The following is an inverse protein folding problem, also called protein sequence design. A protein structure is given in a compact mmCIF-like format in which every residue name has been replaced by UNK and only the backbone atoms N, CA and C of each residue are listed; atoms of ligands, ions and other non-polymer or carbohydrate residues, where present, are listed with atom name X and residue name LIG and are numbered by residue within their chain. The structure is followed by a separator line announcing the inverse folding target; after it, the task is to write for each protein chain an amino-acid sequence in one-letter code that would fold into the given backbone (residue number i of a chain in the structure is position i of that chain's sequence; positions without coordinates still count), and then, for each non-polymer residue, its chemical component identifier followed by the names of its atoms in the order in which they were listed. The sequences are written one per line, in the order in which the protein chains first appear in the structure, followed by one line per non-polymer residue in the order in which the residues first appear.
data_IF_272223987800
#
_entry.id   IF_272223987800
#
_cell.length_a   1.000
_cell.length_b   1.000
_cell.length_c   1.000
_cell.angle_alpha   90.00
_cell.angle_beta   90.00
_cell.angle_gamma   90.00
#
_symmetry.space_group_name_H-M   'P 1'
#
loop_
_entity.id
_entity.type
_entity.pdbx_description
1 polymer ?
#
# COMPACT_ATOMS: atom_id res chain seq x y z
N UNK A 1 -8.05 -12.65 6.34
CA UNK A 1 -6.13 -12.47 5.62
C UNK A 1 -5.37 -12.41 6.32
N UNK A 2 -5.07 -11.83 7.71
CA UNK A 2 -4.02 -11.92 8.94
C UNK A 2 -4.21 -13.64 9.22
N UNK A 3 -4.66 -14.19 8.79
CA UNK A 3 -5.03 -15.93 9.36
C UNK A 3 -3.80 -16.78 7.95
N UNK A 4 -4.17 -16.05 6.99
CA UNK A 4 -3.00 -17.11 5.97
C UNK A 4 -1.83 -16.43 6.04
N UNK A 5 -1.73 -14.96 6.48
CA UNK A 5 -0.46 -14.42 6.67
C UNK A 5 0.26 -15.27 8.06
N UNK A 6 -0.15 -15.70 8.56
CA UNK A 6 -0.14 -16.67 9.93
C UNK A 6 0.47 -18.20 9.68
N UNK A 7 -0.30 -18.61 8.48
CA UNK A 7 -0.61 -20.20 8.29
C UNK A 7 1.04 -19.74 7.16
N UNK A 8 2.01 -18.74 6.94
CA UNK A 8 3.11 -18.72 6.02
C UNK A 8 4.47 -19.11 7.51
N UNK A 9 4.25 -19.62 8.98
CA UNK A 9 5.06 -20.26 9.54
C UNK A 9 5.37 -21.76 9.22
N UNK A 10 4.64 -22.32 8.44
CA UNK A 10 4.43 -23.90 8.33
C UNK A 10 6.08 -23.73 7.38
N UNK A 11 6.98 -24.70 8.03
CA UNK A 11 8.43 -24.61 7.01
C UNK A 11 8.14 -25.37 5.71
N UNK A 12 6.79 -26.74 5.60
CA UNK A 12 7.24 -26.35 4.21
C UNK A 12 6.58 -25.28 2.75
N UNK A 13 5.89 -24.34 3.47
CA UNK A 13 5.55 -23.06 2.90
C UNK A 13 6.73 -22.51 2.90
N UNK A 14 7.75 -22.02 3.54
CA UNK A 14 8.81 -21.78 3.47
C UNK A 14 9.76 -21.94 2.31
N UNK A 15 9.82 -23.72 2.54
CA UNK A 15 10.88 -23.82 1.80
C UNK A 15 10.44 -23.86 -0.19
N UNK A 16 9.74 -23.98 0.09
CA UNK A 16 9.12 -23.68 -1.69
C UNK A 16 8.60 -22.02 -1.85
N UNK A 17 8.79 -21.12 -1.03
CA UNK A 17 8.60 -20.00 -0.99
C UNK A 17 10.16 -19.42 -1.68
N UNK A 18 10.80 -20.08 -0.55
CA UNK A 18 12.49 -19.69 -0.66
C UNK A 18 13.00 -19.93 -2.06
N UNK A 19 12.60 -20.96 -2.41
CA UNK A 19 12.94 -21.84 -4.36
C UNK A 19 12.07 -20.54 -5.04
N UNK A 20 10.84 -20.03 -5.23
CA UNK A 20 10.24 -18.67 -5.95
C UNK A 20 11.09 -17.62 -5.91
N UNK A 21 11.41 -17.21 -4.70
CA UNK A 21 12.00 -15.48 -4.44
C UNK A 21 13.30 -15.81 -5.04
N UNK A 22 14.04 -17.18 -5.33
CA UNK A 22 15.40 -16.80 -5.38
C UNK A 22 15.44 -17.82 -6.93
N UNK A 23 14.21 -18.08 -7.93
CA UNK A 23 14.29 -17.74 -9.13
C UNK A 23 13.76 -16.71 -9.67
N UNK A 24 12.81 -15.65 -9.00
CA UNK A 24 12.64 -14.30 -9.14
C UNK A 24 13.85 -13.59 -9.57
N UNK A 25 15.00 -13.77 -8.99
CA UNK A 25 16.17 -13.14 -9.02
C UNK A 25 16.74 -13.52 -10.03
N UNK A 26 17.13 -15.19 -10.37
CA UNK A 26 17.60 -15.72 -11.82
C UNK A 26 16.88 -14.87 -13.33
N UNK A 27 17.23 -14.05 -13.25
CA UNK A 27 17.44 -13.73 -14.87
C UNK A 27 18.87 -13.90 -15.32
N UNK A 28 19.24 -14.89 -16.12
CA UNK A 28 20.73 -15.21 -16.44
C UNK A 28 21.76 -15.62 -15.92
N UNK A 29 22.68 -15.98 -16.46
CA UNK A 29 23.49 -17.06 -15.98
C UNK A 29 24.36 -16.68 -14.89
N UNK A 30 23.69 -15.48 -13.88
CA UNK A 30 24.14 -15.13 -12.79
C UNK A 30 24.00 -15.67 -11.34
N UNK A 31 25.26 -15.96 -10.61
CA UNK A 31 24.87 -16.24 -9.20
C UNK A 31 23.72 -15.87 -8.47
N UNK A 32 22.72 -16.17 -7.88
CA UNK A 32 21.69 -15.71 -6.98
C UNK A 32 21.95 -14.80 -5.59
N UNK A 33 23.36 -15.22 -5.28
CA UNK A 33 24.03 -15.01 -4.38
C UNK A 33 24.11 -13.22 -4.74
N UNK A 34 25.01 -12.31 -6.01
CA UNK A 34 25.09 -11.76 -6.25
C UNK A 34 24.28 -10.29 -6.11
N UNK A 35 23.24 -10.55 -6.68
CA UNK A 35 21.80 -10.09 -6.76
C UNK A 35 20.96 -9.82 -5.70
N UNK A 36 21.47 -7.84 -5.39
CA UNK A 36 20.80 -7.29 -4.36
C UNK A 36 19.57 -6.98 -4.90
N UNK A 37 18.66 -6.09 -3.71
CA UNK A 37 17.90 -5.16 -4.21
C UNK A 37 18.12 -4.21 -3.27
N UNK A 38 18.16 -2.63 -3.99
CA UNK A 38 18.81 -1.82 -3.63
C UNK A 38 17.71 -0.50 -2.46
N UNK A 39 16.91 -0.58 -1.65
CA UNK A 39 16.43 0.42 -0.74
C UNK A 39 16.97 1.01 0.23
N UNK A 40 16.36 2.05 0.31
CA UNK A 40 16.87 3.05 1.67
C UNK A 40 18.24 3.51 1.74
N UNK A 41 19.27 2.68 0.80
CA UNK A 41 20.82 2.96 1.12
C UNK A 41 21.11 1.29 1.71
N UNK A 42 20.01 0.42 1.78
CA UNK A 42 21.04 -0.90 2.09
C UNK A 42 20.56 -1.67 0.44
N UNK A 43 21.46 -2.84 0.69
CA UNK A 43 21.43 -4.27 -0.39
C UNK A 43 20.52 -5.41 0.44
N UNK A 44 19.62 -5.48 -0.06
CA UNK A 44 18.41 -6.56 0.50
C UNK A 44 18.45 -7.79 -0.38
N UNK A 45 18.72 -8.75 0.27
CA UNK A 45 19.04 -10.19 -0.24
C UNK A 45 17.62 -10.92 -0.42
N UNK A 46 17.19 -12.11 -1.33
CA UNK A 46 15.97 -12.85 -0.79
C UNK A 46 15.94 -13.47 0.51
N UNK A 47 16.95 -13.50 1.06
CA UNK A 47 17.28 -14.05 3.22
C UNK A 47 16.30 -13.25 3.28
N UNK A 48 16.11 -11.62 3.40
CA UNK A 48 15.87 -10.51 3.83
C UNK A 48 14.19 -10.86 3.17
N UNK A 49 14.00 -10.45 2.46
CA UNK A 49 12.39 -10.87 2.25
C UNK A 49 11.93 -11.99 3.23
N UNK A 50 12.53 -13.55 2.86
CA UNK A 50 11.75 -14.46 3.73
C UNK A 50 12.04 -14.36 5.40
N UNK A 51 12.68 -12.81 5.39
CA UNK A 51 12.80 -12.82 7.54
C UNK A 51 11.62 -11.52 7.80
N UNK A 52 11.50 -10.77 6.78
CA UNK A 52 10.54 -9.99 6.70
C UNK A 52 9.06 -10.53 6.55
N UNK A 53 8.86 -11.38 5.92
CA UNK A 53 7.78 -12.17 5.62
C UNK A 53 7.62 -13.31 6.58
N UNK A 54 8.58 -13.71 7.43
CA UNK A 54 8.64 -14.67 8.95
C UNK A 54 7.80 -13.99 9.90
N UNK A 55 8.57 -12.18 9.64
CA UNK A 55 8.54 -11.39 10.79
C UNK A 55 7.22 -11.35 10.81
N UNK A 56 6.50 -10.61 9.40
CA UNK A 56 5.39 -10.08 9.38
C UNK A 56 4.15 -11.24 9.59
N UNK A 57 4.52 -12.22 9.36
CA UNK A 57 3.51 -13.69 9.46
C UNK A 57 4.04 -13.66 11.13
N UNK A 58 4.59 -13.56 12.09
CA UNK A 58 4.21 -13.66 13.43
C UNK A 58 3.38 -12.14 14.13
N UNK A 59 4.03 -10.69 13.20
CA UNK A 59 3.18 -9.76 13.70
C UNK A 59 1.74 -10.22 13.79
N UNK A 60 1.33 -10.58 12.60
CA UNK A 60 0.19 -10.86 12.23
C UNK A 60 -0.24 -11.93 13.45
N UNK A 61 0.03 -13.02 14.06
CA UNK A 61 0.29 -13.77 15.21
C UNK A 61 -0.13 -13.29 16.21
N UNK A 62 0.89 -12.30 16.68
CA UNK A 62 0.92 -11.19 17.46
C UNK A 62 -0.53 -10.69 17.73
N UNK A 63 -0.67 -9.94 16.32
CA UNK A 63 -1.81 -9.37 16.26
C UNK A 63 -3.13 -10.02 16.47
N UNK A 64 -3.15 -11.14 15.89
CA UNK A 64 -4.17 -12.40 15.84
C UNK A 64 -4.59 -12.69 17.89
N UNK A 65 -3.48 -13.16 18.43
CA UNK A 65 -2.62 -13.54 19.81
C UNK A 65 -2.67 -12.16 20.66
N UNK A 66 -3.35 -10.84 20.34
CA UNK A 66 -3.51 -9.91 21.21
C UNK A 66 -4.72 -9.07 21.03
N UNK A 67 -5.16 -9.76 20.22
CA UNK A 67 -7.33 -10.01 20.04
C UNK A 67 -7.63 -11.29 20.71
N UNK A 68 -6.78 -12.30 20.62
CA UNK A 68 -7.34 -13.51 21.38
C UNK A 68 -7.17 -13.55 22.62
N UNK A 69 -7.05 -13.04 23.77
CA UNK A 69 -6.99 -13.22 25.26
C UNK A 69 -8.45 -12.18 24.98
N UNK A 70 -9.24 -11.40 24.42
CA UNK A 70 -10.14 -11.21 24.58
C UNK A 70 -11.03 -11.87 24.25
N UNK A 71 -10.95 -12.87 23.63
CA UNK A 71 -11.66 -13.82 22.63
C UNK A 71 -11.51 -15.38 23.02
N UNK A 72 -11.18 -15.56 24.04
CA UNK A 72 -10.95 -17.03 24.32
C UNK A 72 -12.26 -17.95 23.99
N UNK A 73 -12.54 -18.67 23.27
CA UNK A 73 -12.99 -19.73 23.06
C UNK A 73 -13.45 -20.42 21.66
N UNK A 74 -12.36 -21.27 21.58
CA UNK A 74 -12.28 -21.81 20.11
C UNK A 74 -11.56 -21.55 18.88
N UNK A 75 -10.16 -22.45 18.96
CA UNK A 75 -9.58 -22.15 18.02
C UNK A 75 -8.74 -23.57 17.40
N UNK A 76 -9.84 -24.35 16.77
CA UNK A 76 -9.83 -25.38 16.01
C UNK A 76 -9.61 -24.85 13.87
N UNK A 77 -8.68 -24.12 13.74
CA UNK A 77 -8.76 -23.41 12.61
C UNK A 77 -7.06 -24.33 12.13
N UNK A 78 -7.09 -25.50 11.72
CA UNK A 78 -6.49 -25.83 10.67
C UNK A 78 -7.04 -26.84 9.69
N UNK A 79 -8.17 -26.87 9.82
CA UNK A 79 -8.56 -27.68 8.71
C UNK A 79 -10.21 -26.51 8.32
N UNK A 80 -9.55 -26.40 6.88
CA UNK A 80 -10.14 -26.06 5.58
C UNK A 80 -9.76 -25.32 3.88
N UNK A 81 -8.32 -26.10 4.20
CA UNK A 81 -7.73 -26.58 2.87
C UNK A 81 -8.12 -27.99 2.38
N UNK A 82 -9.78 -28.58 2.28
CA UNK A 82 -9.78 -29.99 1.32
C UNK A 82 -9.13 -29.44 0.05
N UNK A 83 -8.15 -30.15 0.35
CA UNK A 83 -7.03 -31.34 -0.64
C UNK A 83 -8.66 -31.95 -1.35
N UNK A 84 -8.46 -31.14 -2.86
CA UNK A 84 -8.95 -32.04 -4.14
C UNK A 84 -8.71 -33.21 -4.08
N UNK A 85 -8.41 -34.29 -4.09
CA UNK A 85 -7.72 -35.36 -4.50
C UNK A 85 -7.97 -35.31 -6.23
N UNK A 86 -6.68 -34.97 -7.00
CA UNK A 86 -6.76 -35.25 -8.10
C UNK A 86 -5.28 -35.56 -8.01
N UNK A 87 -5.11 -36.87 -8.24
CA UNK A 87 -3.40 -37.62 -9.33
C UNK A 87 -3.02 -36.83 -10.29
N UNK A 88 -2.29 -35.48 -10.02
CA UNK A 88 -1.11 -35.17 -11.02
C UNK A 88 -1.19 -34.03 -10.35
N UNK A 89 0.03 -33.87 -9.70
CA UNK A 89 0.04 -32.63 -8.77
C UNK A 89 1.58 -32.06 -10.07
N UNK A 90 0.98 -31.26 -10.72
CA UNK A 90 1.82 -30.58 -11.38
C UNK A 90 2.31 -29.53 -9.98
N UNK A 91 3.87 -29.21 -10.23
CA UNK A 91 4.15 -28.09 -9.08
C UNK A 91 3.94 -27.21 -9.29
N UNK A 92 3.16 -26.37 -8.21
CA UNK A 92 2.27 -25.46 -8.04
C UNK A 92 3.14 -24.50 -8.99
N UNK A 93 2.85 -23.49 -9.80
CA UNK A 93 3.66 -22.50 -10.22
C UNK A 93 4.09 -21.04 -9.00
N UNK A 94 5.39 -21.33 -9.30
CA UNK A 94 6.00 -20.64 -8.71
C UNK A 94 5.74 -19.38 -8.64
N UNK A 95 5.20 -18.69 -9.92
CA UNK A 95 4.98 -17.14 -9.88
C UNK A 95 3.66 -17.06 -9.22
N UNK A 96 3.01 -18.40 -9.98
CA UNK A 96 1.27 -17.91 -9.35
C UNK A 96 1.51 -17.76 -7.57
N UNK A 97 1.91 -18.53 -6.83
CA UNK A 97 2.30 -18.50 -6.03
C UNK A 97 2.59 -17.15 -5.04
N UNK A 98 3.78 -17.07 -5.57
CA UNK A 98 4.51 -15.43 -5.20
C UNK A 98 3.59 -14.38 -5.31
N UNK A 99 2.26 -14.47 -6.58
CA UNK A 99 1.56 -13.41 -7.41
C UNK A 99 0.48 -13.25 -6.22
N UNK A 100 0.02 -14.75 -5.43
CA UNK A 100 -1.09 -15.14 -4.24
C UNK A 100 -1.00 -14.19 -3.27
N UNK A 101 0.54 -14.27 -2.86
CA UNK A 101 1.13 -14.03 -1.66
C UNK A 101 1.41 -12.41 -1.66
N UNK A 102 1.39 -11.85 -2.92
CA UNK A 102 1.72 -10.65 -3.28
C UNK A 102 0.11 -10.05 -2.97
N UNK A 103 -1.27 -10.90 -3.23
CA UNK A 103 -1.97 -10.00 -3.54
C UNK A 103 -3.03 -10.14 -1.61
N UNK A 104 -2.67 -11.51 -1.05
CA UNK A 104 -2.63 -11.33 0.19
C UNK A 104 -2.25 -10.43 1.23
N UNK A 105 -1.01 -10.13 1.19
CA UNK A 105 -0.32 -9.14 1.59
C UNK A 105 -0.91 -7.72 1.46
N UNK A 106 -1.26 -7.25 -0.08
CA UNK A 106 -1.54 -5.87 -0.13
C UNK A 106 -3.00 -5.87 -0.09
N UNK A 107 -3.85 -7.03 0.54
CA UNK A 107 -4.99 -6.22 0.63
C UNK A 107 -5.51 -5.99 2.08
N UNK A 108 -4.05 -6.62 2.95
CA UNK A 108 -3.94 -7.07 4.44
C UNK A 108 -3.63 -5.31 4.30
N UNK A 109 -2.41 -5.12 3.58
CA UNK A 109 -1.84 -3.71 3.67
C UNK A 109 -2.99 -2.48 3.83
N UNK A 110 -3.64 -2.42 2.07
CA UNK A 110 -4.14 -1.54 2.25
C UNK A 110 -5.47 -1.39 3.51
N UNK A 111 -6.44 -2.62 3.64
CA UNK A 111 -7.18 -2.55 4.60
C UNK A 111 -6.80 -2.13 6.04
N UNK A 112 -5.53 -2.55 6.90
CA UNK A 112 -5.13 -2.13 8.01
C UNK A 112 -4.40 -0.59 7.85
N UNK A 113 -3.90 0.10 6.97
CA UNK A 113 -3.42 1.38 7.04
C UNK A 113 -4.61 1.97 6.71
N UNK A 114 -5.70 1.62 6.13
CA UNK A 114 -7.17 2.90 6.01
C UNK A 114 -7.38 2.58 7.30
N UNK A 115 -7.58 1.35 8.22
CA UNK A 115 -8.29 1.11 9.72
C UNK A 115 -7.18 1.96 10.24
N UNK A 116 -5.94 1.93 10.58
CA UNK A 116 -4.93 2.92 11.53
C UNK A 116 -4.96 4.22 10.92
N UNK A 117 -4.89 4.74 9.78
CA UNK A 117 -5.54 5.96 9.50
C UNK A 117 -6.88 6.83 10.06
N UNK A 118 -7.50 5.64 10.13
CA UNK A 118 -9.16 6.17 10.56
C UNK A 118 -9.00 6.38 12.45
N UNK A 119 -8.22 4.99 12.97
CA UNK A 119 -8.18 5.28 14.29
C UNK A 119 -6.98 5.53 15.01
N UNK A 120 -6.04 6.50 14.20
CA UNK A 120 -5.24 7.63 14.68
C UNK A 120 -5.74 9.09 14.96
N UNK A 121 -7.37 8.97 14.15
CA UNK A 121 -7.72 10.61 13.84
C UNK A 121 -8.97 10.56 14.89
N UNK A 122 -8.99 11.96 15.52
CA UNK A 122 -10.21 12.65 16.26
C UNK A 122 -11.59 12.47 15.49
N UNK A 123 -12.69 12.29 15.90
CA UNK A 123 -13.73 12.68 15.44
C UNK A 123 -14.58 13.62 14.69
N UNK A 124 -14.09 14.72 15.49
CA UNK A 124 -13.83 16.39 14.91
C UNK A 124 -13.15 16.38 13.75
N UNK A 125 -12.22 15.47 13.37
CA UNK A 125 -11.72 15.52 11.60
C UNK A 125 -12.15 14.02 10.46
N UNK A 126 -13.21 13.84 11.16
CA UNK A 126 -13.78 12.94 10.39
C UNK A 126 -13.38 11.32 10.78
N UNK A 127 -12.22 11.13 11.66
CA UNK A 127 -11.62 9.92 12.72
C UNK A 127 -12.55 8.93 12.95
N UNK A 128 -12.07 8.02 13.37
CA UNK A 128 -12.37 6.57 14.48
C UNK A 128 -11.93 6.15 15.73
N UNK A 129 -11.24 7.44 15.79
CA UNK A 129 -10.13 7.44 17.50
C UNK A 129 -11.13 6.90 18.39
N UNK A 130 -12.82 7.45 18.36
CA UNK A 130 -13.26 7.68 20.10
C UNK A 130 -14.84 6.77 19.56
N UNK A 131 -14.62 5.82 18.35
CA UNK A 131 -15.70 5.27 18.19
C UNK A 131 -15.85 3.64 18.86
N UNK A 132 -16.66 3.52 19.17
CA UNK A 132 -16.92 1.71 19.67
C UNK A 132 -16.79 0.71 18.88
N UNK A 133 -16.26 -0.24 19.47
CA UNK A 133 -16.74 -1.62 18.57
C UNK A 133 -16.78 -2.61 19.56
N UNK A 134 -16.81 -3.88 19.46
CA UNK A 134 -17.47 -5.08 20.18
C UNK A 134 -18.58 -5.67 19.98
N UNK A 135 -19.03 -6.68 20.91
CA UNK A 135 -19.57 -7.54 20.66
C UNK A 135 -21.36 -6.92 21.12
N UNK A 136 -21.48 -6.04 22.16
CA UNK A 136 -22.43 -5.53 21.41
C UNK A 136 -23.12 -4.06 21.51
N UNK A 137 -22.30 -3.68 20.53
CA UNK A 137 -21.62 -2.60 19.65
C UNK A 137 -22.85 -2.83 18.09
N UNK A 138 -24.07 -1.95 18.17
CA UNK A 138 -24.92 -1.87 16.53
C UNK A 138 -24.05 -1.21 15.33
N UNK A 139 -23.98 -2.46 14.49
CA UNK A 139 -23.08 -1.57 13.09
C UNK A 139 -23.60 -0.10 12.82
N UNK A 140 -25.12 0.32 13.03
CA UNK A 140 -25.88 1.38 12.34
C UNK A 140 -25.12 2.35 13.47
N UNK A 141 -24.30 2.13 14.79
CA UNK A 141 -24.26 3.50 15.90
C UNK A 141 -22.43 3.32 15.63
N UNK A 142 -21.90 2.68 14.99
CA UNK A 142 -20.44 2.82 14.97
C UNK A 142 -19.84 2.82 13.60
N UNK A 143 -19.73 3.15 12.60
CA UNK A 143 -18.74 3.68 11.24
C UNK A 143 -17.65 2.35 11.64
N UNK A 144 -17.07 2.52 12.98
CA UNK A 144 -15.94 1.59 12.49
C UNK A 144 -16.21 0.26 13.09
N UNK A 145 -17.37 -0.14 13.77
CA UNK A 145 -18.03 -1.35 14.29
C UNK A 145 -18.45 -2.35 12.94
N UNK A 146 -18.92 -1.14 11.41
CA UNK A 146 -19.83 -1.36 10.66
C UNK A 146 -18.42 -1.79 9.35
N UNK A 147 -17.80 -0.98 9.48
CA UNK A 147 -16.11 -1.57 8.61
C UNK A 147 -15.47 -2.81 9.09
N UNK A 148 -15.54 -2.75 10.15
CA UNK A 148 -15.10 -4.10 10.83
C UNK A 148 -15.67 -5.21 10.58
N UNK A 149 -17.05 -5.51 10.96
CA UNK A 149 -18.14 -6.53 10.89
C UNK A 149 -18.46 -6.55 9.05
N UNK A 150 -18.40 -5.46 8.03
CA UNK A 150 -18.54 -5.56 6.67
C UNK A 150 -20.32 -5.59 6.92
N UNK A 151 -21.04 -4.53 7.33
CA UNK A 151 -22.23 -4.52 7.63
C UNK A 151 -22.76 -3.92 6.86
N UNK A 152 -23.54 -4.27 6.36
CA UNK A 152 -24.52 -3.54 5.20
C UNK A 152 -25.13 -1.62 6.04
N UNK A 153 -24.82 -1.33 6.78
CA UNK A 153 -24.64 -0.28 7.59
C UNK A 153 -23.31 0.60 6.84
N UNK A 154 -22.01 -0.10 6.39
CA UNK A 154 -20.85 0.85 6.09
C UNK A 154 -21.14 1.23 4.55
N UNK A 155 -20.42 2.48 5.00
CA UNK A 155 -20.48 3.25 3.63
C UNK A 155 -19.57 2.80 3.04
N UNK A 156 -17.98 2.18 3.64
CA UNK A 156 -17.06 1.83 2.76
C UNK A 156 -17.53 0.33 2.03
N UNK A 157 -17.47 0.12 0.38
CA UNK A 157 -17.67 -0.79 0.02
C UNK A 157 -16.38 -1.44 -0.34
N UNK A 158 -16.48 -2.59 0.58
CA UNK A 158 -15.60 -4.20 0.68
C UNK A 158 -16.28 -4.96 -0.09
N UNK A 159 -15.56 -5.95 -0.48
CA UNK A 159 -15.59 -7.48 -1.32
C UNK A 159 -15.31 -8.62 -0.78
N UNK A 160 -15.96 -10.04 -0.71
CA UNK A 160 -15.05 -10.88 -0.66
C UNK A 160 -13.78 -10.85 -1.29
N UNK A 161 -12.73 -11.56 -0.90
CA UNK A 161 -11.61 -11.59 -1.57
C UNK A 161 -11.23 -12.17 -3.10
N UNK A 162 -11.15 -11.95 -3.91
CA UNK A 162 -10.81 -13.20 -5.17
C UNK A 162 -9.57 -12.67 -5.64
N UNK A 163 -9.04 -14.44 -5.86
CA UNK A 163 -7.69 -14.38 -6.73
C UNK A 163 -7.88 -14.03 -7.73
N UNK A 164 -9.37 -14.42 -8.22
CA UNK A 164 -9.28 -14.25 -9.91
C UNK A 164 -10.32 -13.17 -10.51
N UNK A 165 -9.94 -12.26 -9.57
CA UNK A 165 -10.74 -10.90 -10.39
C UNK A 165 -9.62 -9.63 -9.61
N UNK A 166 -8.86 -8.92 -10.32
CA UNK A 166 -8.40 -8.28 -10.23
C UNK A 166 -8.60 -6.79 -9.53
N UNK A 167 -9.89 -6.53 -9.29
CA UNK A 167 -11.03 -5.44 -9.09
C UNK A 167 -11.09 -6.11 -7.47
N UNK A 168 -10.34 -7.21 -7.08
CA UNK A 168 -11.25 -7.86 -5.61
C UNK A 168 -9.76 -8.04 -4.67
N UNK A 169 -8.91 -7.55 -4.49
CA UNK A 169 -7.55 -7.49 -4.48
C UNK A 169 -6.89 -6.51 -3.33
N UNK A 170 -7.85 -5.56 -3.30
CA UNK A 170 -7.54 -4.64 -2.38
C UNK A 170 -8.10 -4.25 -1.18
N UNK A 171 -9.53 -3.86 -1.60
CA UNK A 171 -10.50 -3.66 -0.72
C UNK A 171 -11.33 -5.05 -0.30
N UNK A 172 -10.70 -5.97 0.15
CA UNK A 172 -11.38 -7.46 0.84
C UNK A 172 -11.90 -6.98 2.31
N UNK A 173 -13.35 -7.61 2.43
CA UNK A 173 -14.06 -7.57 3.73
C UNK A 173 -12.84 -7.90 4.46
N UNK A 174 -12.98 -7.07 5.65
CA UNK A 174 -12.69 -7.31 7.19
C UNK A 174 -13.19 -8.34 7.66
N UNK A 175 -14.01 -8.88 7.46
CA UNK A 175 -14.91 -9.85 8.03
C UNK A 175 -15.14 -10.78 9.64
N UNK A 176 -15.03 -9.61 10.39
CA UNK A 176 -15.28 -9.44 11.76
C UNK A 176 -16.59 -10.31 12.00
N UNK A 177 -16.73 -11.25 12.80
CA UNK A 177 -18.20 -11.59 13.70
C UNK A 177 -18.47 -11.32 14.65
N UNK A 178 -19.50 -11.27 15.23
CA UNK A 178 -20.09 -10.99 16.21
C UNK A 178 -19.21 -11.66 17.67
N UNK A 179 -18.36 -13.27 17.10
CA UNK A 179 -17.70 -13.48 18.05
C UNK A 179 -16.60 -13.63 17.90
N UNK A 180 -16.02 -12.67 16.96
CA UNK A 180 -14.56 -12.20 17.03
C UNK A 180 -14.17 -11.01 17.17
N UNK A 181 -15.06 -10.05 18.28
CA UNK A 181 -15.26 -8.72 18.63
C UNK A 181 -15.51 -9.14 20.04
N UNK A 182 -14.39 -8.36 20.86
CA UNK A 182 -14.43 -7.96 22.10
C UNK A 182 -15.94 -8.11 23.05
N UNK A 183 -15.97 -8.65 23.99
CA UNK A 183 -17.27 -8.63 24.76
C UNK A 183 -17.14 -6.90 25.46
N UNK A 184 -15.97 -6.51 26.25
CA UNK A 184 -16.11 -5.21 26.62
C UNK A 184 -16.02 -4.20 25.23
N UNK A 185 -16.60 -3.69 25.13
CA UNK A 185 -16.76 -2.22 24.38
C UNK A 185 -15.29 -1.88 24.49
N UNK A 186 -14.53 -1.93 23.30
CA UNK A 186 -13.64 -0.51 23.14
C UNK A 186 -13.52 0.47 22.35
N UNK A 187 -12.40 1.01 21.81
CA UNK A 187 -12.48 2.50 21.33
C UNK A 187 -11.31 2.41 20.17
N UNK A 188 -11.68 3.21 19.02
CA UNK A 188 -10.77 2.93 17.96
C UNK A 188 -9.57 3.36 18.47
N UNK A 189 -8.72 4.10 19.10
CA UNK A 189 -7.31 4.39 19.72
C UNK A 189 -6.63 2.88 20.25
N UNK A 190 -8.09 2.01 20.65
CA UNK A 190 -6.92 0.68 20.91
C UNK A 190 -6.82 -0.18 20.00
N UNK A 191 -7.28 0.00 18.48
CA UNK A 191 -6.96 -0.72 17.34
C UNK A 191 -5.88 0.14 16.56
N UNK A 192 -5.81 1.54 16.58
CA UNK A 192 -4.21 2.35 16.62
C UNK A 192 -3.02 2.08 17.48
N UNK A 193 -3.27 1.76 18.73
CA UNK A 193 -2.07 1.62 19.54
C UNK A 193 -1.50 0.14 18.80
N UNK A 194 -2.96 -0.60 19.01
CA UNK A 194 -2.34 -2.28 18.01
C UNK A 194 -1.46 -2.82 16.54
N UNK A 195 -2.07 -1.66 15.59
CA UNK A 195 -2.16 -1.19 14.58
C UNK A 195 -0.13 -0.58 14.18
N UNK A 196 0.38 0.17 15.81
CA UNK A 196 1.30 0.65 15.42
C UNK A 196 2.26 0.11 16.06
N UNK A 197 3.24 -0.49 15.43
CA UNK A 197 4.39 -0.63 15.91
C UNK A 197 5.26 -0.56 17.25
N UNK A 198 5.18 -1.12 17.97
CA UNK A 198 5.67 -0.76 19.37
C UNK A 198 7.43 -0.35 19.98
N UNK A 199 7.92 -0.99 18.94
CA UNK A 199 9.52 -1.36 18.47
C UNK A 199 9.95 -0.76 17.61
N UNK A 200 10.65 0.54 17.99
CA UNK A 200 11.21 1.35 16.33
C UNK A 200 11.79 0.32 15.54
N UNK A 201 11.41 0.97 14.16
CA UNK A 201 11.75 0.10 12.89
C UNK A 201 10.89 0.43 11.95
N UNK A 202 10.96 -0.07 10.68
CA UNK A 202 10.09 -0.18 9.25
C UNK A 202 8.80 -0.92 9.69
N UNK A 203 7.86 -0.93 9.34
CA UNK A 203 6.32 -1.64 9.49
C UNK A 203 6.76 -2.73 8.93
N UNK A 204 6.39 -4.13 9.23
CA UNK A 204 7.20 -5.14 8.15
C UNK A 204 6.19 -5.53 7.25
N UNK A 205 5.37 -5.32 7.32
CA UNK A 205 3.26 -5.25 6.38
C UNK A 205 3.82 -4.62 5.11
N UNK A 206 3.94 -3.03 5.22
CA UNK A 206 4.15 -2.01 4.27
C UNK A 206 6.18 -2.60 3.39
N UNK A 207 7.09 -3.37 4.39
CA UNK A 207 8.15 -3.40 3.65
C UNK A 207 7.94 -4.54 2.62
N UNK A 208 7.22 -5.95 3.16
CA UNK A 208 7.13 -6.70 2.49
C UNK A 208 6.33 -6.80 1.44
N UNK A 209 5.50 -5.56 1.44
CA UNK A 209 4.20 -5.48 0.66
C UNK A 209 5.14 -4.91 -0.71
N UNK A 210 6.13 -3.95 -0.43
CA UNK A 210 6.88 -3.14 -1.51
C UNK A 210 8.14 -4.60 -2.16
N UNK A 211 8.11 -5.20 -1.00
CA UNK A 211 9.64 -6.24 -2.02
C UNK A 211 8.56 -6.92 -2.48
N UNK A 212 7.17 -7.79 -2.41
CA UNK A 212 6.36 -8.58 -3.36
C UNK A 212 5.84 -7.52 -4.47
N UNK A 213 5.83 -6.42 -4.21
CA UNK A 213 5.24 -5.73 -5.41
C UNK A 213 6.44 -5.50 -6.65
N UNK A 214 8.07 -5.15 -5.94
CA UNK A 214 8.24 -5.04 -6.98
C UNK A 214 9.36 -6.30 -7.71
N UNK A 215 8.73 -7.76 -6.84
CA UNK A 215 9.46 -8.37 -7.66
C UNK A 215 8.31 -9.44 -8.37
N UNK A 216 7.46 -8.81 -8.32
CA UNK A 216 6.16 -9.73 -9.28
C UNK A 216 5.20 -8.81 -9.84
N UNK A 217 6.16 -7.27 -10.04
CA UNK A 217 5.69 -6.11 -10.83
C UNK A 217 4.39 -5.99 -11.49
N UNK A 218 3.82 -5.84 -10.00
CA UNK A 218 2.39 -5.90 -9.91
C UNK A 218 2.39 -3.98 -10.29
N UNK A 219 1.42 -3.79 -11.75
CA UNK A 219 1.12 -3.03 -11.77
C UNK A 219 0.16 -1.82 -11.35
N UNK A 220 0.74 -0.27 -11.16
CA UNK A 220 -0.46 0.42 -10.25
C UNK A 220 -1.93 0.54 -10.93
N UNK A 221 -2.78 0.59 -10.35
CA UNK A 221 -4.42 0.33 -10.84
C UNK A 221 -5.19 1.11 -10.65
N UNK A 222 -5.10 1.79 -8.92
CA UNK A 222 -6.09 2.69 -8.26
C UNK A 222 -5.81 4.48 -8.63
N UNK A 223 -6.39 5.50 -8.42
CA UNK A 223 -5.69 6.61 -8.15
C UNK A 223 -4.69 7.22 -7.32
N UNK A 224 -4.87 6.68 -6.36
CA UNK A 224 -3.89 6.30 -5.04
C UNK A 224 -3.02 5.50 -5.37
N UNK A 225 -2.51 3.87 -6.38
CA UNK A 225 -1.55 3.41 -6.69
C UNK A 225 -0.71 4.05 -7.58
N UNK A 226 -1.62 4.93 -8.58
CA UNK A 226 -0.33 5.82 -10.00
C UNK A 226 0.18 6.73 -8.85
N UNK A 227 -0.76 7.39 -8.38
CA UNK A 227 0.16 8.37 -7.71
C UNK A 227 1.13 8.44 -6.55
N UNK A 228 1.01 7.16 -6.35
CA UNK A 228 2.32 6.71 -5.22
C UNK A 228 3.60 6.56 -6.56
N UNK A 229 3.08 5.66 -7.75
CA UNK A 229 4.02 5.02 -8.56
C UNK A 229 5.05 6.15 -8.94
N UNK A 230 4.16 6.79 -9.80
CA UNK A 230 4.72 8.24 -10.36
C UNK A 230 5.56 9.00 -9.30
N UNK A 231 4.94 9.72 -8.01
CA UNK A 231 5.92 10.54 -6.98
C UNK A 231 6.95 9.75 -6.93
N UNK A 232 7.07 8.22 -5.91
CA UNK A 232 7.61 7.64 -5.69
C UNK A 232 9.16 7.10 -6.51
N UNK A 233 8.59 6.88 -7.62
CA UNK A 233 9.42 6.98 -9.21
C UNK A 233 10.39 8.18 -9.18
N UNK A 234 9.26 9.38 -9.22
CA UNK A 234 10.57 10.83 -9.71
C UNK A 234 11.06 11.15 -8.44
N UNK A 235 10.93 10.38 -7.22
CA UNK A 235 11.71 10.67 -6.17
C UNK A 235 13.16 9.94 -6.25
N UNK A 236 12.77 7.86 -7.05
CA UNK A 236 14.15 7.63 -7.29
C UNK A 236 14.96 8.12 -8.14
N UNK A 237 14.77 8.73 -8.87
CA UNK A 237 15.28 9.74 -10.59
C UNK A 237 15.88 11.10 -10.26
N UNK A 238 15.58 11.51 -8.81
CA UNK A 238 15.77 12.92 -7.72
C UNK A 238 17.34 12.32 -7.33
N UNK A 239 17.30 11.08 -7.03
CA UNK A 239 18.45 11.03 -5.95
C UNK A 239 20.13 11.42 -5.44
N UNK A 240 20.27 12.19 -4.57
CA UNK A 240 21.68 13.04 -4.66
C UNK A 240 22.86 12.66 -5.49
N UNK A 241 23.43 12.18 -5.70
CA UNK A 241 24.68 11.65 -6.61
C UNK A 241 24.40 11.84 -8.11
N UNK A 242 25.03 13.00 -8.49
CA UNK A 242 25.17 13.52 -10.05
C UNK A 242 25.24 12.88 -11.20
N UNK A 243 25.16 11.18 -10.98
CA UNK A 243 24.80 10.03 -11.92
C UNK A 243 23.22 9.58 -11.75
N UNK A 244 22.47 9.33 -12.46
CA UNK A 244 21.16 8.70 -12.41
C UNK A 244 21.30 7.35 -11.34
N UNK A 245 20.34 7.56 -10.20
CA UNK A 245 20.06 5.94 -9.57
C UNK A 245 20.66 4.82 -10.94
N UNK A 246 20.98 3.47 -10.03
CA UNK A 246 21.24 2.39 -11.13
C UNK A 246 19.95 2.35 -12.32
N UNK A 247 18.69 2.37 -11.46
CA UNK A 247 17.50 2.73 -11.92
C UNK A 247 17.59 3.68 -13.10
N UNK A 248 17.80 4.94 -13.03
CA UNK A 248 17.81 5.98 -13.89
C UNK A 248 18.63 5.86 -15.16
N UNK A 249 20.18 5.18 -14.58
CA UNK A 249 20.98 4.56 -15.88
C UNK A 249 20.73 3.60 -16.93
N UNK A 250 20.09 2.09 -15.96
CA UNK A 250 19.29 1.52 -16.42
C UNK A 250 17.90 1.71 -17.58
N UNK A 251 17.72 2.54 -17.30
CA UNK A 251 16.54 3.44 -18.09
C UNK A 251 16.77 4.37 -19.46
N UNK A 252 18.34 4.64 -19.34
CA UNK A 252 18.81 5.18 -20.31
C UNK A 252 19.38 4.59 -20.85
N UNK A 253 19.94 3.21 -20.70
CA UNK A 253 20.80 2.31 -21.74
C UNK A 253 20.29 1.48 -22.28
N UNK A 254 20.70 1.53 -23.95
CA UNK A 254 20.29 0.56 -24.55
C UNK A 254 20.58 -0.75 -24.31
N UNK A 255 19.52 -1.96 -24.40
CA UNK A 255 20.02 -3.12 -24.22
C UNK A 255 19.99 -3.92 -25.57
N UNK A 256 20.96 -4.56 -25.36
CA UNK A 256 22.10 -5.00 -26.28
C UNK A 256 20.95 -5.91 -27.82
N UNK A 257 19.89 -6.76 -27.52
CA UNK A 257 19.05 -6.83 -28.23
C UNK A 257 17.82 -6.31 -28.79
N UNK A 258 18.04 -4.96 -28.55
CA UNK A 258 16.39 -4.11 -28.52
C UNK A 258 16.45 -2.97 -29.86
N UNK A 259 15.83 -3.14 -30.29
CA UNK A 259 16.03 -1.19 -31.67
C UNK A 259 15.56 -0.31 -30.56
N UNK A 260 15.99 0.94 -30.96
CA UNK A 260 16.85 2.02 -30.10
C UNK A 260 15.28 2.84 -29.51
N UNK A 261 14.17 2.06 -29.21
CA UNK A 261 13.05 2.56 -28.67
C UNK A 261 12.83 1.90 -27.10
N UNK A 262 13.75 1.04 -26.86
CA UNK A 262 13.91 1.26 -25.32
C UNK A 262 14.24 1.35 -24.51
N UNK A 263 15.05 2.70 -24.59
CA UNK A 263 15.11 3.73 -23.04
C UNK A 263 14.39 5.10 -23.50
N UNK A 264 14.90 5.66 -22.61
CA UNK A 264 14.56 7.12 -22.34
C UNK A 264 15.23 8.06 -22.53
N UNK A 265 14.99 8.60 -23.53
CA UNK A 265 15.63 10.25 -23.92
C UNK A 265 15.70 10.88 -22.55
N UNK A 266 17.05 12.21 -22.58
CA UNK A 266 17.14 13.32 -20.86
C UNK A 266 15.88 13.49 -21.22
N UNK A 267 15.31 13.84 -22.39
CA UNK A 267 13.71 14.82 -22.19
C UNK A 267 12.59 13.78 -21.22
N UNK A 268 12.58 12.57 -21.99
CA UNK A 268 11.53 11.83 -21.35
C UNK A 268 11.63 11.70 -19.51
N UNK A 269 13.09 11.48 -19.67
CA UNK A 269 13.96 10.94 -18.12
C UNK A 269 13.20 12.22 -17.12
N UNK A 270 13.61 13.66 -17.73
CA UNK A 270 13.06 15.17 -17.18
C UNK A 270 11.80 15.32 -16.90
N UNK A 271 10.73 14.49 -17.96
CA UNK A 271 9.45 14.71 -17.65
C UNK A 271 8.80 14.13 -16.68
N UNK A 272 9.42 13.01 -16.46
CA UNK A 272 9.06 11.62 -15.55
C UNK A 272 9.44 12.52 -14.26
N UNK A 273 10.97 13.00 -13.97
CA UNK A 273 10.98 13.76 -12.98
C UNK A 273 10.45 14.76 -12.22
N UNK A 274 9.94 15.39 -13.15
CA UNK A 274 9.12 16.80 -13.19
C UNK A 274 7.49 16.35 -13.27
N UNK A 275 6.66 15.14 -13.06
CA UNK A 275 5.47 14.82 -12.64
C UNK A 275 5.42 14.79 -10.80
N UNK A 276 6.86 14.37 -10.56
CA UNK A 276 6.61 14.42 -8.95
C UNK A 276 6.73 15.82 -8.48
N UNK A 277 7.75 16.32 -8.84
CA UNK A 277 8.17 18.12 -8.90
C UNK A 277 9.71 17.95 -9.05
N UNK A 278 10.23 19.40 -9.39
CA UNK A 278 10.98 20.03 -9.80
C UNK A 278 12.14 19.94 -8.57
N UNK A 279 11.88 20.21 -7.77
CA UNK A 279 12.85 20.17 -6.61
C UNK A 279 13.18 18.55 -5.39
N UNK A 280 14.85 18.77 -5.41
CA UNK A 280 15.07 17.65 -5.21
C UNK A 280 14.24 16.96 -3.22
N UNK A 281 13.99 16.03 -2.88
CA UNK A 281 13.00 15.50 -1.74
C UNK A 281 13.74 16.33 -0.12
N UNK A 282 15.08 17.06 -0.05
CA UNK A 282 15.57 17.25 1.33
C UNK A 282 15.92 18.69 1.44
N UNK A 283 15.31 19.25 0.66
CA UNK A 283 15.01 21.15 0.53
C UNK A 283 13.96 22.02 0.96
N UNK A 284 13.95 22.81 1.87
CA UNK A 284 12.87 23.88 2.29
C UNK A 284 11.65 24.43 1.05
N UNK A 285 11.00 23.11 0.41
CA UNK A 285 10.22 23.78 -0.55
C UNK A 285 9.38 24.61 -0.03
N UNK A 286 8.68 25.90 -0.82
CA UNK A 286 7.92 26.81 -1.38
C UNK A 286 6.99 25.98 -2.33
N UNK A 287 5.43 25.58 -1.69
CA UNK A 287 4.92 24.74 -2.54
C UNK A 287 4.04 25.76 -3.92
N UNK A 288 4.34 26.71 -4.03
CA UNK A 288 3.72 27.81 -5.02
C UNK A 288 5.15 27.69 -5.68
N UNK A 289 5.87 28.09 -5.73
CA UNK A 289 6.94 27.91 -6.06
C UNK A 289 7.99 26.97 -6.79
N UNK A 290 7.76 25.95 -5.92
CA UNK A 290 8.69 24.70 -6.70
C UNK A 290 8.32 23.58 -7.09
N UNK A 291 7.26 23.48 -6.58
CA UNK A 291 5.75 22.19 -6.85
C UNK A 291 4.07 22.74 -7.80
N UNK A 292 4.64 23.72 -9.04
CA UNK A 292 3.17 24.27 -9.76
C UNK A 292 2.82 23.04 -10.71
N UNK A 293 1.66 22.18 -10.30
CA UNK A 293 0.83 21.65 -11.00
C UNK A 293 1.38 20.32 -10.93
N UNK A 294 2.11 19.60 -9.98
CA UNK A 294 3.44 18.36 -10.00
C UNK A 294 2.08 17.54 -8.50
N UNK A 295 2.72 16.42 -8.52
CA UNK A 295 2.02 14.90 -7.53
C UNK A 295 2.35 15.99 -6.41
N UNK A 296 3.70 16.31 -5.52
CA UNK A 296 4.20 16.54 -4.71
C UNK A 296 3.34 18.20 -4.18
N UNK A 297 2.31 18.91 -5.02
CA UNK A 297 1.37 19.57 -4.37
C UNK A 297 0.23 18.90 -3.79
N UNK A 298 -0.22 17.84 -4.25
CA UNK A 298 -1.40 16.72 -3.81
C UNK A 298 -0.83 16.31 -2.64
N UNK A 299 0.64 15.35 -2.20
CA UNK A 299 1.62 14.58 -1.32
C UNK A 299 2.01 15.06 -0.45
N UNK A 300 2.25 16.80 -0.55
CA UNK A 300 3.26 17.23 0.18
C UNK A 300 4.95 16.46 -0.23
N UNK A 301 5.21 17.77 0.69
CA UNK A 301 7.73 17.34 0.69
C UNK A 301 7.79 16.73 1.67
N UNK A 302 6.75 16.62 2.99
CA UNK A 302 6.82 15.80 4.44
C UNK A 302 6.20 16.18 4.88
N UNK A 303 5.95 15.72 6.14
CA UNK A 303 4.71 15.60 6.90
C UNK A 303 4.46 16.78 7.32
N UNK A 304 5.46 17.49 8.02
CA UNK A 304 5.71 18.71 9.15
C UNK A 304 5.96 19.91 7.90
N UNK A 305 6.44 19.58 6.86
CA UNK A 305 6.28 20.79 6.14
C UNK A 305 5.33 21.79 5.44
N UNK A 306 5.12 22.75 6.61
CA UNK A 306 4.15 23.87 6.49
C UNK A 306 4.06 24.65 5.36
N UNK A 307 5.08 24.83 4.30
CA UNK A 307 5.14 25.46 3.13
C UNK A 307 4.85 24.37 1.82
N UNK A 308 4.47 22.97 2.32
CA UNK A 308 4.72 22.38 0.95
C UNK A 308 3.61 20.94 2.16
N UNK A 309 1.90 21.65 2.51
CA UNK A 309 1.48 20.21 3.48
C UNK A 309 1.27 19.19 2.24
N UNK A 310 0.50 18.41 3.21
CA UNK A 310 0.01 17.24 2.58
C UNK A 310 -1.28 17.48 2.24
N UNK A 311 -1.96 17.27 0.99
CA UNK A 311 -3.62 17.71 1.24
C UNK A 311 -4.43 16.22 1.53
N UNK A 312 -3.62 14.94 1.01
CA UNK A 312 -4.23 13.41 0.48
C UNK A 312 -3.23 12.67 0.86
N UNK A 313 -3.52 11.55 0.93
CA UNK A 313 -2.40 10.28 1.60
C UNK A 313 -2.86 8.78 0.66
N UNK A 314 -1.82 8.63 -0.18
CA UNK A 314 -2.72 7.17 -0.69
C UNK A 314 -2.23 5.92 0.38
N UNK A 315 -3.22 5.11 0.32
CA UNK A 315 -3.28 4.24 1.33
C UNK A 315 -2.07 3.52 1.22
N UNK A 316 -1.86 3.36 0.25
CA UNK A 316 -0.73 2.00 -0.04
C UNK A 316 0.43 2.76 -0.88
N UNK A 317 0.84 3.82 -0.33
CA UNK A 317 1.75 4.83 -0.72
C UNK A 317 3.05 3.86 -0.52
N UNK A 318 3.40 3.27 0.29
CA UNK A 318 5.21 2.73 0.59
C UNK A 318 4.96 1.72 -0.04
N UNK A 319 3.89 0.83 -0.67
CA UNK A 319 3.83 -0.40 -1.51
C UNK A 319 4.22 -0.08 -2.97
N UNK A 320 4.36 1.12 -3.53
CA UNK A 320 4.91 1.70 -4.56
C UNK A 320 6.77 2.56 -4.06
N UNK A 321 7.17 2.10 -3.33
CA UNK A 321 8.62 3.13 -2.89
C UNK A 321 9.72 2.09 -3.13
N UNK A 322 10.22 1.09 -4.13
CA UNK A 322 11.47 0.48 -4.12
C UNK A 322 11.38 -0.15 -5.79
N UNK A 323 12.26 -0.06 -6.11
CA UNK A 323 12.67 -0.09 -7.47
C UNK A 323 13.77 -0.91 -7.83
N UNK A 324 13.94 -1.78 -8.73
CA UNK A 324 15.15 -2.67 -9.08
C UNK A 324 15.46 -2.13 -10.78
N UNK A 325 16.89 -1.89 -10.45
CA UNK A 325 17.59 -1.46 -12.48
C UNK A 325 17.02 -2.90 -12.94
N UNK A 326 17.07 -4.56 -12.33
CA UNK A 326 16.52 -5.21 -13.49
C UNK A 326 15.41 -5.43 -13.66
N UNK A 327 14.84 -4.96 -13.58
CA UNK A 327 13.33 -4.20 -14.15
C UNK A 327 13.09 -3.23 -14.72
N UNK A 328 14.08 -2.53 -15.22
CA UNK A 328 14.27 -1.42 -15.83
C UNK A 328 12.55 -1.60 -17.22
N UNK A 329 12.90 -2.12 -17.36
CA UNK A 329 12.29 -2.18 -19.07
C UNK A 329 10.96 -2.56 -19.03
N UNK A 330 10.39 -3.00 -17.32
CA UNK A 330 8.85 -3.33 -16.75
C UNK A 330 8.36 -1.64 -16.69
N UNK A 331 9.53 -0.97 -15.63
CA UNK A 331 8.98 0.22 -15.75
C UNK A 331 8.89 1.26 -16.64
N UNK A 332 9.93 0.89 -17.75
CA UNK A 332 10.00 1.87 -19.30
C UNK A 332 8.54 1.53 -19.31
N UNK A 333 7.85 0.39 -19.98
CA UNK A 333 6.45 0.12 -20.20
C UNK A 333 5.37 0.75 -19.37
N UNK A 334 5.83 1.01 -18.33
CA UNK A 334 4.92 1.68 -17.56
C UNK A 334 4.77 3.11 -17.19
N UNK A 335 6.33 3.92 -17.58
CA UNK A 335 5.97 5.30 -17.95
C UNK A 335 5.66 5.62 -19.38
N UNK A 336 5.58 5.07 -19.86
CA UNK A 336 4.97 5.15 -21.30
C UNK A 336 3.52 4.98 -21.29
N UNK A 337 2.91 3.99 -20.40
CA UNK A 337 1.40 3.72 -20.86
C UNK A 337 0.42 3.98 -19.63
N UNK A 338 1.26 4.36 -18.80
CA UNK A 338 0.16 4.79 -17.31
C UNK A 338 0.01 6.42 -17.31
N UNK A 339 0.72 7.22 -17.49
CA UNK A 339 0.43 8.57 -17.48
C UNK A 339 -0.92 8.66 -17.85
N UNK A 340 -1.51 8.64 -19.02
CA UNK A 340 -2.95 8.56 -19.49
C UNK A 340 -3.47 7.82 -18.63
N UNK A 341 -3.50 6.96 -18.06
CA UNK A 341 -4.12 6.42 -16.69
C UNK A 341 -4.22 7.03 -15.41
N UNK A 342 -3.04 7.72 -15.48
CA UNK A 342 -2.81 9.10 -14.03
C UNK A 342 -3.51 9.98 -14.55
N UNK A 343 -3.85 10.61 -15.75
CA UNK A 343 -4.62 11.83 -16.52
C UNK A 343 -6.39 11.23 -16.07
N UNK A 344 -6.65 10.26 -16.37
CA UNK A 344 -8.16 9.70 -16.35
C UNK A 344 -8.58 9.36 -14.93
N UNK A 345 -7.77 9.44 -14.34
CA UNK A 345 -7.73 8.60 -12.82
C UNK A 345 -8.12 9.84 -11.77
N UNK A 346 -7.25 10.94 -11.96
CA UNK A 346 -7.09 12.47 -11.24
C UNK A 346 -8.13 13.21 -11.50
N UNK A 347 -8.36 13.10 -13.10
CA UNK A 347 -9.71 13.65 -13.69
C UNK A 347 -10.78 13.34 -12.60
N UNK A 348 -11.28 11.63 -13.06
CA UNK A 348 -12.41 11.37 -12.72
C UNK A 348 -12.13 11.57 -10.16
N UNK A 349 -11.32 11.39 -10.45
CA UNK A 349 -11.55 11.81 -8.82
C UNK A 349 -11.74 13.29 -8.63
N UNK A 350 -11.46 14.31 -9.50
CA UNK A 350 -11.65 15.68 -9.84
C UNK A 350 -13.80 15.44 -9.91
N UNK A 351 -13.68 15.09 -10.73
CA UNK A 351 -15.75 15.28 -11.32
C UNK A 351 -16.43 14.27 -9.90
N UNK A 352 -15.64 12.94 -9.49
CA UNK A 352 -16.32 12.83 -8.18
C UNK A 352 -16.30 13.62 -7.13
N UNK A 353 -15.38 14.27 -6.95
CA UNK A 353 -15.30 15.62 -5.80
C UNK A 353 -16.15 16.51 -6.16
N UNK A 354 -16.06 17.11 -7.38
CA UNK A 354 -17.09 18.31 -7.35
C UNK A 354 -18.72 17.99 -7.51
N UNK A 355 -18.97 17.06 -8.05
CA UNK A 355 -20.22 15.95 -7.56
C UNK A 355 -20.72 15.92 -6.19
N UNK A 356 -19.97 15.88 -5.33
CA UNK A 356 -20.05 15.57 -3.97
C UNK A 356 -20.52 16.92 -3.23
N UNK A 357 -21.70 17.11 -3.32
CA UNK A 357 -22.60 18.09 -2.22
C UNK A 357 -21.97 17.96 -0.98
N UNK A 358 -20.96 17.99 -0.83
CA UNK A 358 -20.48 18.69 0.61
C UNK A 358 -21.07 20.41 0.63
N UNK A 359 -21.92 20.37 0.84
CA UNK A 359 -23.18 21.74 1.12
C UNK A 359 -22.25 22.80 2.50
N UNK A 360 -21.51 22.27 3.19
CA UNK A 360 -21.33 23.14 4.48
C UNK A 360 -19.77 23.59 4.49
N UNK A 361 -19.48 24.39 5.23
CA UNK A 361 -18.03 25.03 5.19
C UNK A 361 -16.66 23.70 6.11
N UNK A 362 -17.14 23.02 6.03
CA UNK A 362 -16.57 21.46 6.47
C UNK A 362 -15.30 21.13 5.63
N UNK A 363 -13.91 20.83 6.27
CA UNK A 363 -13.14 20.55 5.51
C UNK A 363 -13.35 19.23 4.26
N UNK A 364 -13.10 18.97 3.87
CA UNK A 364 -13.13 17.57 2.58
C UNK A 364 -13.02 16.61 3.57
N UNK A 365 -12.28 16.10 4.47
CA UNK A 365 -11.95 15.19 5.37
C UNK A 365 -13.37 14.75 6.62
N UNK A 366 -14.07 15.80 6.43
CA UNK A 366 -15.30 16.21 7.49
C UNK A 366 -16.66 15.23 7.10
N UNK A 367 -16.48 15.74 5.54
CA UNK A 367 -17.25 15.08 4.52
C UNK A 367 -17.65 13.92 4.99
N UNK A 368 -18.71 13.30 5.52
CA UNK A 368 -19.11 12.01 5.46
C UNK A 368 -19.49 10.86 4.71
N UNK A 369 -19.57 11.66 3.12
CA UNK A 369 -20.00 11.30 1.96
C UNK A 369 -18.41 11.23 1.09
N UNK A 370 -17.33 11.91 1.13
CA UNK A 370 -16.24 12.48 0.90
C UNK A 370 -15.18 10.62 0.94
N UNK A 371 -14.74 11.07 2.34
CA UNK A 371 -13.99 9.38 3.04
C UNK A 371 -14.34 8.51 2.25
N UNK A 372 -15.95 7.58 2.20
CA UNK A 372 -15.89 6.54 1.35
C UNK A 372 -15.72 6.59 0.00
N UNK A 373 -15.29 7.97 -1.09
CA UNK A 373 -14.75 8.01 -2.28
C UNK A 373 -13.29 7.91 -2.34
N UNK A 374 -12.84 8.88 -1.31
CA UNK A 374 -10.94 8.86 -1.40
C UNK A 374 -10.74 7.45 -1.51
N UNK A 375 -11.43 6.85 -0.63
CA UNK A 375 -11.87 5.29 0.22
C UNK A 375 -11.32 4.60 -1.31
N UNK A 376 -12.03 5.05 -2.19
CA UNK A 376 -12.70 4.20 -3.10
C UNK A 376 -11.42 4.18 -4.31
N UNK A 377 -10.98 5.47 -4.05
CA UNK A 377 -9.67 5.85 -5.12
C UNK A 377 -7.84 5.76 -4.31
N UNK A 378 -8.16 4.64 -3.65
CA UNK A 378 -7.84 4.22 -2.63
C UNK A 378 -6.53 5.66 -1.62
N UNK A 379 -7.23 6.49 -1.36
CA UNK A 379 -6.75 7.76 -0.79
C UNK A 379 -7.42 8.12 0.77
N UNK A 380 -6.64 8.20 1.68
CA UNK A 380 -6.74 8.43 3.09
C UNK A 380 -6.54 10.07 3.42
N UNK A 381 -7.30 10.73 4.01
CA UNK A 381 -6.78 12.23 5.34
C UNK A 381 -5.83 11.97 5.23
N UNK A 382 -4.50 13.32 5.15
CA UNK A 382 -2.99 13.14 5.72
C UNK A 382 -2.86 13.16 6.78
N UNK A 383 -2.02 12.28 7.52
CA UNK A 383 -1.79 11.77 9.14
C UNK A 383 -1.91 13.74 9.87
N UNK A 384 -2.35 13.90 11.12
CA UNK A 384 -1.99 14.84 12.02
C UNK A 384 -1.82 16.42 11.51
N UNK A 385 -3.35 16.53 12.06
CA UNK A 385 -3.54 18.08 11.15
C UNK A 385 -2.65 19.54 11.84
N UNK A 386 -1.78 20.21 11.21
CA UNK A 386 -1.99 21.74 11.35
C UNK A 386 -2.75 22.22 10.38
N UNK A 387 -3.63 22.65 10.31
CA UNK A 387 -5.28 23.45 9.58
C UNK A 387 -4.29 24.27 8.39
N UNK A 388 -4.93 24.11 7.50
CA UNK A 388 -4.95 25.20 6.31
C UNK A 388 -5.78 26.67 7.23
N UNK A 389 -5.60 27.72 8.04
CA UNK A 389 -6.74 28.64 8.11
C UNK A 389 -6.65 29.32 6.37
N UNK A 390 -7.88 28.91 6.37
CA UNK A 390 -8.53 29.31 5.10
C UNK A 390 -9.06 30.35 5.57
N UNK A 391 -7.95 31.85 5.31
CA UNK A 391 -8.52 33.14 5.38
C UNK A 391 -8.63 33.87 3.56
N UNK A 392 -9.62 33.32 3.30
CA UNK A 392 -10.37 34.17 2.09
C UNK A 392 -9.42 35.91 1.73
N UNK A 393 -9.53 35.76 0.73
CA UNK A 393 -8.62 37.68 0.37
C UNK A 393 -9.73 37.20 -1.07
#
# INVERSE_FOLDING_TARGET
MLIWLAGLQNPKHQDTLTQCIEKAFKDGDSDPSDLTLPFNGAEIRPEDVLNILKLTALFAASVLSTIEPAWKGNITLSATFKSKDSDQAQDPDCCVLLCQLRDYVYACYHQLTFLKSQCSREQSEGGWHNHEYGHAVSPQKSPLQAFLTDASASKFKTHPFDPCDICRKSRANMGFREEDLPTPQQTGNILNDILTPSCGGEDPLPTLCSYLNCLTRRTPRTTGELVSFFHNFGNELHDVSSSFSSLGSALSSQHDDCPEWDQLAADDLHVIKGIRGSAPPTSNHDHDKDHPRTLSKLLGCGIDNAQCPQHMKPITYRAYALYSSSFAHHYLSWVAYLPDRLWDSLDRLQEDLENLQCHDDKSLHRCDKAMPLLYLHGITSPDGVSQPSLTCS
#
